data_IF_841544230450
#
_entry.id   IF_841544230450
#
_cell.length_a   1.000
_cell.length_b   1.000
_cell.length_c   1.000
_cell.angle_alpha   90.00
_cell.angle_beta   90.00
_cell.angle_gamma   90.00
#
_symmetry.space_group_name_H-M   'P 1'
#
loop_
_entity.id
_entity.type
_entity.pdbx_description
1 polymer ?
#
# COMPACT_ATOMS: atom_id res chain seq x y z
N UNK A 1 -3.63 13.46 -13.69
CA UNK A 1 -3.51 12.26 -14.16
C UNK A 1 -4.52 12.24 -15.34
N UNK A 2 -5.51 11.89 -15.82
CA UNK A 2 -6.39 12.05 -16.69
C UNK A 2 -5.95 13.35 -17.70
N UNK A 3 -5.70 14.36 -17.46
CA UNK A 3 -5.06 15.32 -18.26
C UNK A 3 -3.83 15.28 -18.82
N UNK A 4 -3.08 14.37 -18.25
CA UNK A 4 -1.75 14.23 -18.57
C UNK A 4 -1.66 13.45 -19.83
N UNK A 5 -2.72 11.80 -19.45
CA UNK A 5 -2.69 11.08 -20.49
C UNK A 5 -3.80 11.58 -21.84
N UNK A 6 -4.51 12.56 -21.65
CA UNK A 6 -5.09 13.43 -22.93
C UNK A 6 -4.43 13.71 -23.94
N UNK A 7 -2.62 13.90 -23.37
CA UNK A 7 -2.20 15.00 -24.13
C UNK A 7 -1.94 13.71 -25.20
N UNK A 8 -1.75 12.33 -25.44
CA UNK A 8 -1.15 11.68 -26.09
C UNK A 8 -2.29 10.61 -26.31
N UNK A 9 -3.50 11.30 -27.11
CA UNK A 9 -4.52 10.13 -27.84
C UNK A 9 -4.13 9.24 -28.64
N UNK A 10 -3.01 8.89 -29.55
CA UNK A 10 -2.76 8.10 -30.40
C UNK A 10 -1.88 6.94 -29.25
N UNK A 11 -1.57 6.98 -27.92
CA UNK A 11 -1.01 6.00 -27.24
C UNK A 11 -1.68 5.08 -26.59
N UNK A 12 -1.44 4.00 -26.79
CA UNK A 12 -2.26 2.85 -25.79
C UNK A 12 -1.81 3.20 -24.34
N UNK A 13 -2.84 2.60 -23.39
CA UNK A 13 -2.07 2.84 -22.09
C UNK A 13 -0.65 2.19 -21.61
N UNK A 14 -0.65 0.80 -22.50
CA UNK A 14 0.70 0.12 -22.53
C UNK A 14 1.87 1.25 -22.67
N UNK A 15 1.73 1.44 -23.97
CA UNK A 15 2.88 2.77 -24.33
C UNK A 15 2.68 3.66 -22.92
N UNK A 16 1.93 3.90 -22.58
CA UNK A 16 1.91 5.77 -21.72
C UNK A 16 2.81 5.03 -19.95
N UNK A 17 2.61 3.49 -19.80
CA UNK A 17 2.83 3.06 -18.44
C UNK A 17 4.29 1.88 -18.68
N UNK A 18 5.13 1.87 -20.08
CA UNK A 18 6.21 1.66 -19.93
C UNK A 18 7.25 2.62 -18.96
N UNK A 19 7.97 1.82 -18.72
CA UNK A 19 8.74 2.16 -17.46
C UNK A 19 9.46 3.28 -18.48
N UNK A 20 10.01 2.88 -19.31
CA UNK A 20 11.83 3.56 -20.36
C UNK A 20 11.37 4.22 -20.63
N UNK A 21 9.16 4.50 -21.20
CA UNK A 21 9.38 5.40 -22.16
C UNK A 21 8.08 6.50 -21.77
N UNK A 22 7.77 5.72 -20.53
CA UNK A 22 6.18 7.17 -19.82
C UNK A 22 6.77 8.76 -19.84
N UNK A 23 6.41 9.14 -20.61
CA UNK A 23 6.20 10.54 -20.73
C UNK A 23 6.57 11.27 -18.85
N UNK A 24 7.56 12.37 -19.24
CA UNK A 24 8.03 13.10 -18.27
C UNK A 24 6.76 13.90 -17.64
N UNK A 25 5.67 14.25 -18.07
CA UNK A 25 4.11 14.68 -17.74
C UNK A 25 3.66 14.04 -17.04
N UNK A 26 3.40 12.60 -17.40
CA UNK A 26 2.02 11.73 -16.81
C UNK A 26 3.23 11.37 -15.56
N UNK A 27 4.28 10.98 -15.75
CA UNK A 27 5.67 10.60 -14.05
C UNK A 27 5.34 11.81 -13.08
N UNK A 28 5.07 12.86 -13.64
CA UNK A 28 4.96 14.24 -12.74
C UNK A 28 3.63 14.08 -11.79
N UNK A 29 2.98 13.58 -12.88
CA UNK A 29 1.27 13.85 -12.40
C UNK A 29 1.51 12.71 -11.40
N UNK A 30 1.65 11.43 -11.14
CA UNK A 30 1.68 10.40 -10.74
C UNK A 30 2.53 10.52 -9.34
N UNK A 31 3.71 11.48 -9.23
CA UNK A 31 4.42 11.95 -8.18
C UNK A 31 3.04 12.76 -7.08
N UNK A 32 2.79 13.22 -8.19
CA UNK A 32 2.01 14.75 -7.58
C UNK A 32 0.57 13.82 -6.47
N UNK A 33 0.24 12.91 -7.79
CA UNK A 33 -0.99 11.66 -6.55
C UNK A 33 -0.66 11.36 -5.73
N UNK A 34 1.07 10.51 -5.72
CA UNK A 34 1.59 9.94 -4.87
C UNK A 34 1.23 10.96 -3.44
N UNK A 35 2.09 11.77 -3.54
CA UNK A 35 2.08 12.77 -2.37
C UNK A 35 1.07 12.86 -1.76
N UNK A 36 -0.37 13.47 -2.41
CA UNK A 36 -1.35 13.83 -1.89
C UNK A 36 -1.73 12.10 -0.93
N UNK A 37 -1.64 11.27 -1.95
CA UNK A 37 -2.25 10.07 -1.44
C UNK A 37 -1.45 9.88 0.08
N UNK A 38 0.02 9.77 0.21
CA UNK A 38 0.46 10.03 1.40
C UNK A 38 0.51 10.74 2.53
N UNK A 39 -0.23 11.92 2.36
CA UNK A 39 -0.71 12.29 2.99
C UNK A 39 -2.03 12.47 3.76
N UNK A 40 -2.51 11.90 2.82
CA UNK A 40 -3.99 11.33 3.14
C UNK A 40 -3.82 9.89 4.36
N UNK A 41 -2.98 9.23 4.06
CA UNK A 41 -2.71 8.58 5.15
C UNK A 41 -1.92 8.47 6.03
N UNK A 42 -1.59 10.25 6.42
CA UNK A 42 -0.79 10.60 7.29
C UNK A 42 0.98 10.33 7.81
N UNK A 43 1.08 9.84 6.80
CA UNK A 43 2.40 9.70 6.85
C UNK A 43 3.21 9.98 5.45
N UNK A 44 4.07 11.46 5.69
CA UNK A 44 4.65 12.10 4.11
C UNK A 44 6.12 11.99 4.04
N UNK A 45 6.74 10.99 4.30
CA UNK A 45 8.28 11.06 4.42
C UNK A 45 8.48 9.83 4.18
N UNK A 46 7.88 8.22 3.46
CA UNK A 46 8.55 7.19 2.77
C UNK A 46 9.86 7.09 2.27
N UNK A 47 10.97 6.82 2.78
CA UNK A 47 12.17 6.91 1.89
C UNK A 47 12.55 5.26 0.70
N UNK A 48 12.04 3.90 0.88
CA UNK A 48 11.73 3.39 0.05
C UNK A 48 10.18 3.07 -0.13
N UNK A 49 9.70 2.08 -1.15
CA UNK A 49 8.64 1.24 -1.23
C UNK A 49 8.44 0.15 -0.08
N UNK A 50 9.57 -0.37 0.16
CA UNK A 50 9.22 -1.10 1.06
C UNK A 50 8.51 -0.74 2.33
N UNK A 51 9.18 0.62 2.75
CA UNK A 51 8.71 0.96 4.65
C UNK A 51 7.25 1.50 3.91
N UNK A 52 6.39 2.04 2.65
CA UNK A 52 5.19 1.94 2.03
C UNK A 52 4.27 1.05 2.45
N UNK A 53 5.08 -0.54 2.26
CA UNK A 53 4.36 -1.44 2.25
C UNK A 53 4.23 -1.66 3.60
N UNK A 54 5.10 -1.57 4.23
CA UNK A 54 5.33 -2.20 5.96
C UNK A 54 3.92 -1.33 6.55
N UNK A 55 3.81 -0.10 6.16
CA UNK A 55 3.13 0.40 6.84
C UNK A 55 1.43 0.38 6.38
N UNK A 56 1.10 0.22 4.85
CA UNK A 56 -0.21 -0.63 4.69
C UNK A 56 -0.33 -2.17 5.31
N UNK A 57 0.22 -2.87 5.79
CA UNK A 57 0.12 -3.84 6.65
C UNK A 57 -0.15 -3.48 7.81
N UNK A 58 0.76 -2.54 8.50
CA UNK A 58 -0.50 -1.99 9.67
C UNK A 58 -1.24 -2.24 10.23
N UNK A 59 -1.82 -1.16 8.52
CA UNK A 59 -2.54 0.07 8.89
C UNK A 59 -3.65 -1.35 8.54
N UNK A 60 -3.61 -2.27 7.37
CA UNK A 60 -4.41 -3.75 7.42
C UNK A 60 -4.50 -4.20 8.57
N UNK A 61 -3.46 -4.67 9.46
CA UNK A 61 -3.78 -5.58 10.55
C UNK A 61 -4.64 -4.32 11.75
N UNK A 62 -4.38 -3.47 11.62
CA UNK A 62 -5.19 -2.54 12.45
C UNK A 62 -6.84 -2.55 11.97
N UNK A 63 -7.16 -2.40 11.00
CA UNK A 63 -8.34 -2.83 10.60
C UNK A 63 -9.12 -3.72 10.43
N UNK A 64 -8.06 -4.66 10.38
CA UNK A 64 -8.83 -6.83 9.78
C UNK A 64 -8.70 -7.20 11.67
N UNK A 65 -8.10 -6.66 12.27
CA UNK A 65 -7.68 -7.41 13.93
C UNK A 65 -9.69 -6.79 14.33
N UNK A 66 -10.07 -6.33 14.24
CA UNK A 66 -11.81 -6.11 14.62
C UNK A 66 -12.56 -6.81 14.10
N UNK A 67 -12.13 -7.59 13.31
CA UNK A 67 -12.99 -8.80 12.45
C UNK A 67 -11.96 -10.33 12.61
N UNK A 68 -11.26 -10.26 13.02
CA UNK A 68 -10.26 -11.46 13.49
C UNK A 68 -11.23 -11.93 14.89
N UNK A 69 -12.13 -13.12 14.90
CA UNK A 69 -12.65 -13.59 15.72
C UNK A 69 -11.64 -14.30 16.74
N UNK A 70 -11.96 -13.99 17.87
CA UNK A 70 -11.49 -14.55 18.95
C UNK A 70 -10.58 -15.61 19.13
N UNK A 71 -9.44 -15.57 19.18
CA UNK A 71 -8.65 -17.14 19.25
C UNK A 71 -8.88 -17.68 20.52
N UNK A 72 -9.72 -18.51 20.83
CA UNK A 72 -9.79 -19.22 22.47
C UNK A 72 -8.52 -19.27 22.68
N UNK A 73 -8.27 -18.48 24.57
CA UNK A 73 -7.63 -18.74 25.25
C UNK A 73 -6.75 -20.14 25.56
N UNK A 74 -6.09 -20.66 24.70
CA UNK A 74 -5.74 -22.32 24.88
C UNK A 74 -5.21 -22.27 26.84
N UNK A 75 -5.68 -22.80 27.12
CA UNK A 75 -6.20 -22.57 28.67
C UNK A 75 -4.24 -24.48 28.77
N UNK A 76 -3.26 -23.42 29.62
CA UNK A 76 -1.68 -24.88 29.81
C UNK A 76 -2.57 -25.82 30.55
N UNK A 77 -3.31 -27.22 30.42
CA UNK A 77 -2.66 -28.35 30.96
C UNK A 77 -1.58 -28.46 31.77
N UNK A 78 -1.89 -27.95 33.03
CA UNK A 78 -0.92 -28.46 33.83
C UNK A 78 -1.31 -29.94 34.60
N UNK A 79 -0.04 -31.16 33.86
CA UNK A 79 0.04 -32.15 33.91
C UNK A 79 0.25 -32.43 35.45
N UNK A 80 -0.57 -33.05 36.34
CA UNK A 80 0.19 -33.21 37.26
C UNK A 80 0.58 -34.83 36.82
N UNK A 81 1.97 -35.27 36.97
CA UNK A 81 2.96 -36.21 38.17
C UNK A 81 2.68 -37.10 38.92
N UNK A 82 1.72 -37.96 39.38
CA UNK A 82 1.56 -39.03 40.41
C UNK A 82 3.20 -39.03 40.56
N UNK A 83 3.55 -39.57 41.84
CA UNK A 83 5.10 -40.18 42.37
C UNK A 83 4.37 -41.83 41.93
#
# INVERSE_FOLDING_TARGET
MLDARAQFPNSTLADLYDPLTMPPVLLKAHQTLDRAVDTAYGKTNFTTEAQRVAFLFELYQKYTSLFAADKPKRRAKVVKIPL
#
